data_IF_528306460173
#
_entry.id   IF_528306460173
#
_cell.length_a   1.000
_cell.length_b   1.000
_cell.length_c   1.000
_cell.angle_alpha   90.00
_cell.angle_beta   90.00
_cell.angle_gamma   90.00
#
_symmetry.space_group_name_H-M   'P 1'
#
loop_
_entity.id
_entity.type
_entity.pdbx_description
1 polymer ?
#
# COMPACT_ATOMS: atom_id res chain seq x y z
N UNK A 1 -6.12 -15.55 -56.17
CA UNK A 1 -4.54 -14.42 -55.67
C UNK A 1 -5.05 -13.62 -54.57
N UNK A 2 -5.94 -12.60 -54.97
CA UNK A 2 -6.08 -11.68 -54.47
C UNK A 2 -6.60 -11.62 -53.09
N UNK A 3 -7.71 -12.69 -52.96
CA UNK A 3 -8.49 -13.00 -51.63
C UNK A 3 -7.52 -13.42 -50.85
N UNK A 4 -6.35 -14.14 -51.05
CA UNK A 4 -5.09 -14.77 -50.34
C UNK A 4 -4.67 -13.66 -49.63
N UNK A 5 -4.16 -12.63 -50.39
CA UNK A 5 -3.25 -12.06 -50.10
C UNK A 5 -4.20 -11.03 -49.01
N UNK A 6 -5.56 -10.63 -49.37
CA UNK A 6 -6.61 -9.68 -48.15
C UNK A 6 -6.28 -10.37 -46.87
N UNK A 7 -6.91 -11.80 -47.25
CA UNK A 7 -6.76 -12.51 -46.07
C UNK A 7 -5.52 -12.62 -44.83
N UNK A 8 -3.98 -13.02 -45.87
CA UNK A 8 -3.07 -12.87 -44.81
C UNK A 8 -2.67 -11.36 -44.08
N UNK A 9 -3.22 -10.12 -45.09
CA UNK A 9 -3.21 -9.01 -44.37
C UNK A 9 -3.55 -8.44 -43.32
N UNK A 10 -5.47 -9.23 -43.15
CA UNK A 10 -6.10 -9.68 -42.09
C UNK A 10 -5.41 -10.26 -41.09
N UNK A 11 -4.93 -11.27 -41.10
CA UNK A 11 -4.20 -11.90 -40.03
C UNK A 11 -2.99 -11.18 -39.56
N UNK A 12 -1.98 -10.84 -40.39
CA UNK A 12 -1.16 -10.09 -40.16
C UNK A 12 -1.63 -8.81 -39.17
N UNK A 13 -2.79 -7.68 -39.23
CA UNK A 13 -3.08 -6.75 -39.16
C UNK A 13 -4.15 -7.03 -37.74
N UNK A 14 -4.80 -8.08 -37.55
CA UNK A 14 -5.02 -8.63 -36.14
C UNK A 14 -3.93 -9.24 -35.19
N UNK A 15 -2.95 -9.49 -35.64
CA UNK A 15 -1.93 -9.70 -34.43
C UNK A 15 -1.05 -8.72 -34.45
N UNK A 16 -0.93 -7.81 -35.02
CA UNK A 16 -0.25 -6.45 -34.30
C UNK A 16 -1.21 -5.67 -33.93
N UNK A 17 -2.35 -5.77 -33.88
CA UNK A 17 -3.62 -4.94 -32.72
C UNK A 17 -3.51 -5.63 -31.23
N UNK A 18 -4.01 -7.05 -31.48
CA UNK A 18 -3.53 -7.51 -30.14
C UNK A 18 -2.52 -7.70 -29.19
N UNK A 19 -0.97 -7.40 -30.73
CA UNK A 19 0.51 -7.45 -29.66
C UNK A 19 0.41 -6.06 -28.55
N UNK A 20 -0.40 -4.97 -29.61
CA UNK A 20 -0.33 -3.85 -29.07
C UNK A 20 -1.35 -3.35 -27.99
N UNK A 21 -2.18 -4.19 -27.88
CA UNK A 21 -3.42 -4.38 -26.91
C UNK A 21 -2.71 -4.55 -25.68
N UNK A 22 -2.35 -6.03 -25.76
CA UNK A 22 -1.31 -6.37 -24.61
C UNK A 22 -0.62 -5.94 -24.18
N UNK A 23 0.55 -5.20 -24.92
CA UNK A 23 1.30 -4.39 -24.10
C UNK A 23 0.79 -3.07 -23.40
N UNK A 24 -0.18 -2.38 -24.30
CA UNK A 24 -0.78 -1.77 -22.88
C UNK A 24 -1.32 -1.94 -21.50
N UNK A 25 -1.60 -3.16 -22.08
CA UNK A 25 -2.86 -3.84 -20.73
C UNK A 25 -1.33 -3.90 -19.99
N UNK A 26 -0.64 -4.49 -19.94
CA UNK A 26 1.19 -4.79 -19.08
C UNK A 26 1.07 -3.27 -18.79
N UNK A 27 1.42 -2.60 -19.44
CA UNK A 27 1.57 -0.93 -19.19
C UNK A 27 0.94 -0.52 -17.97
N UNK A 28 -0.57 -0.94 -18.06
CA UNK A 28 -1.37 -0.50 -17.27
C UNK A 28 -1.62 -0.96 -16.04
N UNK A 29 -1.28 -2.14 -15.99
CA UNK A 29 -1.11 -3.04 -14.70
C UNK A 29 0.18 -1.90 -13.72
N UNK A 30 1.19 -2.11 -14.80
CA UNK A 30 2.34 -1.57 -14.05
C UNK A 30 1.95 -0.04 -13.41
N UNK A 31 1.30 0.56 -14.04
CA UNK A 31 0.84 2.11 -13.82
C UNK A 31 0.43 1.98 -12.32
N UNK A 32 -0.71 1.08 -12.48
CA UNK A 32 -1.96 0.59 -11.37
C UNK A 32 -0.82 0.49 -10.01
N UNK A 33 0.04 -0.69 -10.47
CA UNK A 33 1.24 -1.17 -9.01
C UNK A 33 1.64 0.18 -8.52
N UNK A 34 2.57 1.04 -9.12
CA UNK A 34 2.94 1.80 -8.98
C UNK A 34 2.28 3.01 -8.24
N UNK A 35 1.06 3.26 -8.39
CA UNK A 35 -0.25 3.83 -8.00
C UNK A 35 -0.55 3.50 -6.77
N UNK A 36 -0.53 2.23 -6.12
CA UNK A 36 -0.73 1.79 -5.25
C UNK A 36 0.80 1.50 -4.42
N UNK A 37 1.88 1.24 -4.51
CA UNK A 37 3.04 1.17 -4.18
C UNK A 37 3.26 2.65 -3.68
N UNK A 38 2.54 3.72 -3.79
CA UNK A 38 3.29 5.52 -3.59
C UNK A 38 2.16 5.59 -2.73
N UNK A 39 0.73 5.50 -3.08
CA UNK A 39 -0.13 5.45 -1.51
C UNK A 39 0.18 4.68 -0.57
N UNK A 40 0.63 3.30 -0.40
CA UNK A 40 1.12 2.75 0.61
C UNK A 40 2.08 3.21 1.52
N UNK A 41 3.52 3.81 0.24
CA UNK A 41 4.57 4.44 1.03
C UNK A 41 3.76 5.98 1.85
N UNK A 42 3.00 6.58 1.38
CA UNK A 42 2.40 7.78 1.97
C UNK A 42 1.85 7.18 3.14
N UNK A 43 0.93 6.17 3.74
CA UNK A 43 0.51 5.82 4.55
C UNK A 43 1.53 4.63 5.74
N UNK A 44 2.55 4.58 5.02
CA UNK A 44 4.08 4.23 5.92
C UNK A 44 4.64 4.98 6.71
N UNK A 45 4.81 6.45 5.73
CA UNK A 45 5.56 7.67 6.36
C UNK A 45 4.98 8.52 7.40
N UNK A 46 3.82 8.13 7.36
CA UNK A 46 3.14 9.04 8.64
C UNK A 46 2.71 8.14 9.45
N UNK A 47 3.41 6.91 9.75
CA UNK A 47 3.12 5.97 10.80
C UNK A 47 4.18 6.33 12.27
N UNK A 48 6.20 6.68 12.00
CA UNK A 48 6.59 7.72 12.76
C UNK A 48 5.64 8.62 13.52
N UNK A 49 4.98 9.41 13.18
CA UNK A 49 4.38 11.19 13.69
C UNK A 49 2.86 10.43 14.47
N UNK A 50 2.50 9.57 14.11
CA UNK A 50 1.29 8.41 14.70
C UNK A 50 2.06 8.29 15.94
N UNK A 51 3.09 7.43 15.70
CA UNK A 51 3.94 6.30 17.06
C UNK A 51 4.56 8.04 18.50
N UNK A 52 5.17 9.04 17.29
CA UNK A 52 5.08 9.62 18.47
C UNK A 52 4.14 10.53 18.65
N UNK A 53 2.94 10.85 18.55
CA UNK A 53 1.79 11.27 19.22
C UNK A 53 1.17 10.26 20.07
N UNK A 54 1.29 9.18 19.85
CA UNK A 54 0.69 8.33 20.90
C UNK A 54 1.81 7.78 22.08
N UNK A 55 3.15 8.18 21.54
CA UNK A 55 4.17 7.86 22.98
C UNK A 55 3.70 9.37 23.61
N UNK A 56 3.76 10.48 23.23
CA UNK A 56 3.61 11.35 24.22
C UNK A 56 2.60 11.56 25.56
N UNK A 57 1.48 10.84 24.79
CA UNK A 57 0.28 10.20 25.89
C UNK A 57 0.33 9.28 26.61
N UNK A 58 0.20 8.05 25.76
CA UNK A 58 0.72 6.73 26.62
C UNK A 58 2.01 6.07 26.49
N UNK A 59 2.93 6.64 27.55
CA UNK A 59 4.34 6.49 27.66
C UNK A 59 4.53 4.87 28.52
N UNK A 60 3.45 4.07 28.88
CA UNK A 60 3.12 2.70 29.75
C UNK A 60 3.03 1.66 28.23
N UNK A 61 2.50 1.82 27.14
CA UNK A 61 2.14 1.21 25.98
C UNK A 61 3.79 1.30 25.11
N UNK A 62 4.36 0.62 25.78
CA UNK A 62 5.94 0.31 24.73
C UNK A 62 5.64 -1.00 23.89
N UNK A 63 5.03 -2.12 24.62
CA UNK A 63 4.91 -3.24 23.30
C UNK A 63 4.12 -2.84 22.06
N UNK A 64 2.97 -2.18 22.47
CA UNK A 64 2.33 -1.76 21.70
C UNK A 64 3.07 -0.97 20.32
N UNK A 65 3.73 0.15 21.10
CA UNK A 65 4.71 1.12 20.21
C UNK A 65 5.89 0.37 19.42
N UNK A 66 6.34 -0.79 19.87
CA UNK A 66 7.20 -1.66 19.29
C UNK A 66 6.64 -2.59 18.31
N UNK A 67 5.74 -3.19 18.50
CA UNK A 67 5.01 -3.94 17.55
C UNK A 67 4.59 -3.09 16.52
N UNK A 68 3.82 -1.83 15.83
CA UNK A 68 3.97 -1.17 15.31
C UNK A 68 5.47 -0.78 14.62
N UNK A 69 6.39 -0.55 15.42
CA UNK A 69 7.59 -0.32 14.34
C UNK A 69 8.39 -1.28 14.43
N UNK A 70 8.19 -2.57 14.63
CA UNK A 70 8.75 -3.84 14.23
C UNK A 70 8.28 -4.08 12.96
N UNK A 71 6.30 -4.05 13.11
CA UNK A 71 5.79 -4.27 11.42
C UNK A 71 6.01 -3.21 10.44
N UNK A 72 6.40 -2.56 10.73
CA UNK A 72 6.67 -0.94 9.91
C UNK A 72 8.02 -1.42 9.23
N UNK A 73 8.28 -1.74 9.85
CA UNK A 73 10.20 -2.21 9.50
C UNK A 73 10.13 -3.38 8.55
N UNK A 74 9.29 -4.49 8.47
CA UNK A 74 9.29 -5.74 8.17
C UNK A 74 8.71 -5.22 6.51
N UNK A 75 7.72 -4.32 6.90
CA UNK A 75 7.01 -3.45 5.39
C UNK A 75 8.01 -2.97 4.35
N UNK A 76 8.82 -1.94 4.87
CA UNK A 76 9.90 -1.29 4.52
C UNK A 76 11.25 -2.69 3.99
N UNK A 77 11.01 -3.98 4.70
CA UNK A 77 12.29 -4.85 4.14
C UNK A 77 11.76 -5.42 3.30
N UNK A 78 10.18 -5.64 3.01
CA UNK A 78 9.32 -6.52 1.56
C UNK A 78 9.71 -6.15 0.14
N UNK A 79 10.28 -6.83 -0.30
CA UNK A 79 10.69 -6.74 -1.38
C UNK A 79 9.80 -7.09 -2.51
N UNK A 80 8.99 -8.15 -2.97
CA UNK A 80 8.24 -8.53 -3.19
C UNK A 80 6.51 -7.93 -3.57
N UNK A 81 5.61 -7.89 -4.03
CA UNK A 81 4.63 -7.26 -4.34
C UNK A 81 3.63 -8.20 -2.80
N UNK A 82 3.74 -9.30 -2.96
CA UNK A 82 3.37 -10.34 -1.98
C UNK A 82 3.64 -10.42 -0.48
N UNK A 83 5.31 -10.09 -0.44
CA UNK A 83 5.60 -10.20 0.82
C UNK A 83 5.44 -8.72 1.63
N UNK A 84 4.96 -7.76 0.40
CA UNK A 84 4.48 -5.98 1.41
C UNK A 84 3.10 -6.50 1.45
N UNK A 85 2.19 -7.12 0.48
CA UNK A 85 0.69 -7.78 1.33
C UNK A 85 0.97 -8.11 2.67
N UNK A 86 1.61 -9.57 2.57
CA UNK A 86 1.69 -10.16 4.00
C UNK A 86 1.86 -9.15 5.20
N UNK A 87 2.69 -8.41 4.82
CA UNK A 87 3.57 -7.05 6.13
C UNK A 87 2.93 -6.47 6.55
N UNK A 88 1.84 -5.94 5.25
CA UNK A 88 1.02 -4.46 5.36
C UNK A 88 -0.36 -5.39 5.94
N UNK A 89 -0.67 -6.57 6.00
CA UNK A 89 -1.77 -6.82 7.18
C UNK A 89 -1.05 -6.65 8.39
N UNK A 90 0.17 -7.81 8.85
CA UNK A 90 0.55 -7.57 10.12
C UNK A 90 0.52 -6.26 10.67
N UNK A 91 1.06 -5.11 9.79
CA UNK A 91 1.12 -3.28 10.02
C UNK A 91 -0.57 -3.12 10.65
N UNK A 92 -1.48 -3.27 9.49
CA UNK A 92 -2.62 -3.14 9.56
C UNK A 92 -3.62 -3.69 11.29
N UNK A 93 -3.29 -5.30 11.39
CA UNK A 93 -3.62 -5.31 12.49
C UNK A 93 -2.68 -4.72 14.54
N UNK A 94 -0.91 -4.62 14.02
CA UNK A 94 -1.13 -3.73 15.37
C UNK A 94 -1.62 -2.32 14.89
N UNK A 95 -1.84 -1.70 13.98
CA UNK A 95 -2.23 -0.13 13.99
C UNK A 95 -3.77 -0.35 14.88
N UNK A 96 -4.28 -1.46 14.38
CA UNK A 96 -5.68 -1.43 14.81
C UNK A 96 -5.70 -1.83 16.46
N UNK A 97 -4.80 -2.17 16.90
CA UNK A 97 -4.37 -2.63 18.46
C UNK A 97 -4.34 -1.05 18.89
N UNK A 98 -3.11 -0.47 18.33
CA UNK A 98 -2.48 1.11 18.61
C UNK A 98 -3.93 1.99 19.00
N UNK A 99 -4.89 1.65 18.10
CA UNK A 99 -6.41 2.77 18.22
C UNK A 99 -7.06 2.18 18.92
N UNK A 100 -6.94 1.18 19.76
CA UNK A 100 -7.69 0.48 20.78
C UNK A 100 -7.14 1.01 21.89
N UNK A 101 -5.68 0.89 21.83
CA UNK A 101 -5.63 1.33 23.38
C UNK A 101 -5.59 2.82 23.70
N UNK A 102 -4.99 4.17 22.01
CA UNK A 102 -5.52 5.24 22.14
C UNK A 102 -6.93 5.14 22.57
N UNK A 103 -8.01 4.50 22.59
CA UNK A 103 -9.70 5.04 23.04
C UNK A 103 -9.37 5.11 24.42
N UNK A 104 -8.79 4.62 25.33
CA UNK A 104 -8.15 4.56 26.30
C UNK A 104 -7.86 6.12 27.03
N UNK A 105 -7.08 6.94 26.63
CA UNK A 105 -6.52 7.93 26.49
C UNK A 105 -7.69 9.30 25.58
N UNK A 106 -7.98 10.18 26.70
CA UNK A 106 -9.06 10.69 26.43
C UNK A 106 -8.77 11.94 25.17
N UNK A 107 -7.56 12.22 26.44
CA UNK A 107 -6.44 13.38 25.54
C UNK A 107 -6.08 13.15 24.50
N UNK A 108 -5.58 12.16 24.14
CA UNK A 108 -4.96 11.59 22.83
C UNK A 108 -5.80 11.69 21.82
N UNK A 109 -7.14 10.89 22.03
CA UNK A 109 -7.92 11.21 21.38
C UNK A 109 -9.05 12.69 20.96
N UNK A 110 -8.97 13.52 21.50
CA UNK A 110 -8.98 14.89 21.29
C UNK A 110 -7.93 15.70 20.92
N UNK A 111 -6.92 14.82 20.35
CA UNK A 111 -5.44 15.39 19.97
C UNK A 111 -5.59 15.53 18.11
N UNK A 112 -6.03 16.55 17.43
CA UNK A 112 -6.25 17.34 16.54
C UNK A 112 -5.34 16.51 15.42
N UNK A 113 -4.01 16.69 15.84
CA UNK A 113 -2.69 15.96 14.88
C UNK A 113 -3.18 14.56 14.95
N UNK A 114 -3.50 13.90 16.11
CA UNK A 114 -4.07 12.71 16.00
C UNK A 114 -4.74 11.93 15.68
N UNK A 115 -6.26 13.08 15.30
CA UNK A 115 -7.29 12.54 14.43
C UNK A 115 -7.15 12.97 12.81
N UNK A 116 -5.71 13.68 12.20
CA UNK A 116 -5.63 14.02 10.99
C UNK A 116 -4.91 12.82 10.71
N UNK A 117 -4.09 11.72 11.42
CA UNK A 117 -3.12 11.35 10.88
C UNK A 117 -4.00 9.84 10.59
N UNK A 118 -5.23 10.09 11.21
CA UNK A 118 -6.28 8.61 11.16
C UNK A 118 -7.15 8.71 10.01
N UNK A 119 -7.17 9.74 9.07
CA UNK A 119 -7.82 10.21 7.84
C UNK A 119 -6.83 9.72 6.88
#
# INVERSE_FOLDING_TARGET
>A
MSFILIFAILIVAWGVLTYNKLVMLRGRIDNSWAQIDVQLKRRFNLIPNLVSSVKGYAKHEKETLEEVTASRTKYLSAKTPEEKLGANSELAGALSRLFAVAENYPDLKANTNFLDLQK
#
